data_IF_364801685970
#
_entry.id   IF_364801685970
#
_cell.length_a   1.000
_cell.length_b   1.000
_cell.length_c   1.000
_cell.angle_alpha   90.00
_cell.angle_beta   90.00
_cell.angle_gamma   90.00
#
_symmetry.space_group_name_H-M   'P 1'
#
loop_
_entity.id
_entity.type
_entity.pdbx_description
1 polymer ?
#
# COMPACT_ATOMS: atom_id res chain seq x y z
N UNK A 1 -25.73 3.63 -20.07
CA UNK A 1 -25.51 3.53 -18.38
C UNK A 1 -24.90 5.69 -18.30
N UNK A 2 -25.32 6.27 -17.13
CA UNK A 2 -24.76 7.57 -17.09
C UNK A 2 -23.87 6.95 -16.81
N UNK A 3 -22.41 8.43 -17.76
CA UNK A 3 -21.20 8.59 -17.23
C UNK A 3 -20.36 8.24 -15.64
N UNK A 4 -21.64 8.69 -14.92
CA UNK A 4 -21.39 9.28 -13.07
C UNK A 4 -21.70 7.75 -12.56
N UNK A 5 -22.25 7.10 -13.07
CA UNK A 5 -22.90 5.55 -12.89
C UNK A 5 -21.78 4.43 -12.81
N UNK A 6 -21.05 4.61 -14.08
CA UNK A 6 -19.79 3.90 -14.15
C UNK A 6 -18.74 4.26 -13.96
N UNK A 7 -18.64 5.49 -13.51
CA UNK A 7 -16.86 5.49 -12.57
C UNK A 7 -17.06 5.25 -11.23
N UNK A 8 -18.87 5.53 -10.84
CA UNK A 8 -19.09 4.97 -9.76
C UNK A 8 -18.38 3.55 -9.08
N UNK A 9 -18.73 3.00 -9.99
CA UNK A 9 -18.70 1.04 -10.06
C UNK A 9 -17.57 0.65 -10.27
N UNK A 10 -16.29 1.71 -11.37
CA UNK A 10 -15.23 1.46 -11.29
C UNK A 10 -14.49 2.27 -9.98
N UNK A 11 -14.49 3.11 -9.44
CA UNK A 11 -13.96 3.63 -8.03
C UNK A 11 -14.41 2.75 -7.00
N UNK A 12 -16.04 2.06 -6.82
CA UNK A 12 -16.18 1.52 -6.21
C UNK A 12 -15.36 0.03 -5.53
N UNK A 13 -15.34 -0.34 -6.67
CA UNK A 13 -14.43 -1.91 -7.40
C UNK A 13 -13.05 -1.37 -6.79
N UNK A 14 -12.22 -0.48 -6.78
CA UNK A 14 -10.89 0.18 -6.86
C UNK A 14 -10.64 0.14 -5.22
N UNK A 15 -11.57 0.68 -4.51
CA UNK A 15 -11.81 1.28 -2.93
C UNK A 15 -11.88 -0.47 -2.24
N UNK A 16 -13.21 -1.36 -2.97
CA UNK A 16 -12.87 -2.49 -2.39
C UNK A 16 -11.35 -3.10 -2.43
N UNK A 17 -10.89 -3.59 -3.42
CA UNK A 17 -10.25 -4.27 -3.93
C UNK A 17 -8.44 -3.99 -3.06
N UNK A 18 -8.44 -2.21 -2.93
CA UNK A 18 -7.66 -1.86 -1.61
C UNK A 18 -7.85 -2.01 -0.65
N UNK A 19 -9.07 -2.06 -0.11
CA UNK A 19 -9.30 -2.66 1.18
C UNK A 19 -8.91 -3.63 1.52
N UNK A 20 -9.70 -4.83 0.37
CA UNK A 20 -9.30 -6.40 0.65
C UNK A 20 -7.71 -6.15 0.96
N UNK A 21 -6.72 -5.97 -0.11
CA UNK A 21 -5.21 -6.25 0.10
C UNK A 21 -4.70 -5.73 1.58
N UNK A 22 -5.29 -3.89 1.94
CA UNK A 22 -4.61 -3.77 3.07
C UNK A 22 -5.04 -4.74 4.56
N UNK A 23 -6.24 -5.76 4.14
CA UNK A 23 -6.64 -6.63 5.66
C UNK A 23 -5.74 -7.82 5.32
N UNK A 24 -5.31 -8.02 4.25
CA UNK A 24 -4.71 -9.10 3.69
C UNK A 24 -3.11 -9.18 4.14
N UNK A 25 -2.56 -7.99 3.64
CA UNK A 25 -1.42 -7.51 4.59
C UNK A 25 -0.82 -7.53 5.65
N UNK A 26 -1.96 -7.54 6.97
CA UNK A 26 -1.73 -7.35 8.22
C UNK A 26 -0.99 -8.71 8.75
N UNK A 27 -1.89 -9.88 8.42
CA UNK A 27 -1.42 -11.17 8.65
C UNK A 27 0.20 -11.57 8.06
N UNK A 28 0.06 -10.95 6.72
CA UNK A 28 1.00 -11.38 5.91
C UNK A 28 3.05 -10.98 6.16
N UNK A 29 3.13 -10.01 6.70
CA UNK A 29 4.06 -9.41 7.06
C UNK A 29 4.82 -9.84 7.97
N UNK A 30 4.45 -9.93 9.16
CA UNK A 30 4.86 -11.04 10.11
C UNK A 30 5.14 -12.09 9.70
N UNK A 31 4.46 -12.96 8.60
CA UNK A 31 5.17 -13.94 8.48
C UNK A 31 5.72 -13.93 7.33
N UNK A 32 6.48 -12.89 6.58
CA UNK A 32 7.39 -12.60 5.35
C UNK A 32 8.89 -12.22 6.42
N UNK A 33 8.66 -11.77 7.69
CA UNK A 33 9.69 -11.19 8.54
C UNK A 33 10.15 -12.97 9.24
N UNK A 34 9.81 -13.82 9.33
CA UNK A 34 9.77 -15.06 10.03
C UNK A 34 10.24 -15.96 9.02
N UNK A 35 9.97 -15.91 7.56
CA UNK A 35 10.60 -16.45 6.43
C UNK A 35 11.75 -15.67 5.95
N UNK A 36 12.65 -14.21 6.44
CA UNK A 36 13.80 -13.76 6.32
C UNK A 36 14.34 -14.33 7.46
N UNK A 37 14.38 -15.16 8.67
CA UNK A 37 15.32 -15.91 9.42
C UNK A 37 15.56 -14.51 10.90
N UNK A 38 14.53 -14.29 11.10
CA UNK A 38 14.49 -14.12 12.44
C UNK A 38 13.18 -14.89 13.18
N UNK A 39 14.15 -15.73 14.35
CA UNK A 39 13.66 -16.42 14.65
C UNK A 39 12.99 -16.07 15.69
N UNK A 40 13.44 -15.00 16.59
CA UNK A 40 12.79 -13.89 17.82
C UNK A 40 11.67 -13.43 17.35
N UNK A 41 10.24 -13.89 18.74
CA UNK A 41 8.50 -13.45 18.04
C UNK A 41 9.21 -12.08 18.46
N UNK A 42 9.62 -11.51 19.35
CA UNK A 42 10.18 -10.17 19.75
C UNK A 42 10.50 -9.28 18.79
N UNK A 43 11.08 -9.93 17.91
CA UNK A 43 11.92 -8.62 17.04
C UNK A 43 10.79 -8.95 15.73
N UNK A 44 9.94 -9.76 15.73
CA UNK A 44 9.20 -10.16 14.73
C UNK A 44 8.07 -9.28 14.99
N UNK A 45 7.65 -8.81 15.75
CA UNK A 45 6.64 -8.13 16.66
C UNK A 45 7.06 -6.41 16.30
N UNK A 46 8.53 -6.39 16.48
CA UNK A 46 9.15 -5.09 16.58
C UNK A 46 8.78 -4.65 14.99
N UNK A 47 9.54 -4.96 14.72
CA UNK A 47 10.29 -4.99 12.98
C UNK A 47 8.82 -5.05 12.33
N UNK A 48 7.56 -5.98 12.61
CA UNK A 48 6.47 -5.46 11.85
C UNK A 48 5.52 -3.90 12.65
N UNK A 49 5.96 -4.11 13.54
CA UNK A 49 5.57 -2.69 14.39
C UNK A 49 5.65 -1.25 13.61
N UNK A 50 7.30 -1.53 13.64
CA UNK A 50 7.92 -0.17 13.00
C UNK A 50 7.37 -0.41 11.53
N UNK A 51 7.33 -1.27 10.54
CA UNK A 51 6.97 -1.20 8.94
C UNK A 51 5.34 -0.86 8.76
N UNK A 52 4.69 -1.13 9.56
CA UNK A 52 3.55 -0.45 9.79
C UNK A 52 3.42 0.52 9.86
N UNK A 53 4.67 1.34 10.97
CA UNK A 53 3.97 2.30 11.94
C UNK A 53 4.72 3.46 10.84
N UNK A 54 5.88 3.06 10.10
CA UNK A 54 6.14 3.75 9.12
C UNK A 54 5.47 3.64 7.77
N UNK A 55 4.66 3.24 7.41
CA UNK A 55 3.31 3.31 6.32
C UNK A 55 2.33 4.21 6.95
N UNK A 56 1.89 3.74 7.80
CA UNK A 56 0.99 5.01 8.19
C UNK A 56 1.41 6.53 8.40
N UNK A 57 2.18 6.40 8.95
CA UNK A 57 3.06 7.69 9.28
C UNK A 57 3.38 8.68 7.64
N UNK A 58 4.24 7.18 6.57
CA UNK A 58 4.29 8.03 5.55
C UNK A 58 2.74 8.51 4.36
N UNK A 59 1.79 7.77 4.52
CA UNK A 59 0.23 7.71 4.29
C UNK A 59 -0.23 8.97 4.71
N UNK A 60 0.20 9.15 6.11
CA UNK A 60 -0.79 10.50 6.95
C UNK A 60 0.17 11.66 6.43
N UNK A 61 1.18 11.82 5.88
CA UNK A 61 2.36 13.24 5.77
C UNK A 61 1.83 13.26 4.02
N UNK A 62 2.13 12.35 3.21
CA UNK A 62 1.86 12.41 1.66
C UNK A 62 0.53 12.42 1.11
N UNK A 63 -0.11 12.17 1.94
CA UNK A 63 -2.00 11.74 1.55
C UNK A 63 -2.48 13.41 1.11
N UNK A 64 -2.36 14.21 2.24
CA UNK A 64 -2.99 15.76 1.78
C UNK A 64 -2.36 16.15 0.34
N UNK A 65 -0.92 15.99 0.35
CA UNK A 65 0.13 16.60 -0.59
C UNK A 65 -0.33 15.80 -2.04
N UNK A 66 -0.58 14.47 -1.98
CA UNK A 66 -1.25 13.95 -3.26
C UNK A 66 -2.68 14.17 -3.62
N UNK A 67 -3.72 14.34 -2.31
CA UNK A 67 -4.80 14.45 -2.40
C UNK A 67 -5.00 15.95 -3.40
N UNK A 68 -4.31 17.09 -2.60
CA UNK A 68 -4.40 18.53 -3.58
C UNK A 68 -3.97 18.26 -4.80
N UNK A 69 -2.96 17.88 -5.27
CA UNK A 69 -2.32 17.59 -6.52
C UNK A 69 -2.97 16.23 -7.69
N UNK A 70 -3.68 15.17 -7.17
CA UNK A 70 -5.10 14.87 -7.76
C UNK A 70 -6.15 15.65 -7.98
N UNK A 71 -6.54 16.66 -7.15
CA UNK A 71 -7.52 17.61 -7.44
C UNK A 71 -7.21 18.66 -8.56
N UNK A 72 -6.06 18.89 -8.76
CA UNK A 72 -5.36 20.11 -9.32
C UNK A 72 -4.95 19.65 -11.12
N UNK A 73 -4.56 18.08 -10.97
CA UNK A 73 -3.85 17.41 -12.09
C UNK A 73 -5.00 16.74 -12.44
N UNK A 74 -5.63 16.34 -12.21
CA UNK A 74 -6.76 14.95 -12.83
C UNK A 74 -7.01 13.97 -11.98
N UNK A 75 -7.77 12.96 -11.59
CA UNK A 75 -7.45 11.73 -10.80
C UNK A 75 -7.52 10.67 -11.46
N UNK A 76 -7.38 10.80 -13.12
CA UNK A 76 -6.99 10.02 -13.98
C UNK A 76 -5.82 10.00 -13.84
N UNK A 77 -5.10 10.61 -14.21
CA UNK A 77 -3.39 10.58 -14.30
C UNK A 77 -2.56 10.34 -13.13
N UNK A 78 -3.39 10.61 -11.93
CA UNK A 78 -2.94 10.30 -10.63
C UNK A 78 -2.93 9.16 -10.82
N UNK A 79 -3.84 8.23 -10.76
CA UNK A 79 -3.87 7.03 -10.95
C UNK A 79 -3.01 5.78 -11.29
N UNK A 80 -3.16 6.49 -12.66
CA UNK A 80 -1.69 6.27 -13.19
C UNK A 80 -0.39 6.02 -12.82
N UNK A 81 0.20 7.37 -11.89
CA UNK A 81 1.27 7.84 -11.48
C UNK A 81 1.63 6.45 -10.40
N UNK A 82 0.37 6.12 -9.50
CA UNK A 82 -0.19 5.79 -8.34
C UNK A 82 0.79 4.10 -8.40
N UNK A 83 -0.75 3.74 -9.59
CA UNK A 83 0.22 2.30 -10.36
C UNK A 83 1.58 1.84 -10.34
N UNK A 84 1.89 2.69 -11.57
CA UNK A 84 3.39 2.66 -11.83
C UNK A 84 4.24 2.56 -10.31
N UNK A 85 4.12 3.96 -9.21
CA UNK A 85 4.53 3.43 -8.57
C UNK A 85 4.97 2.42 -7.30
N UNK A 86 3.59 1.67 -7.18
CA UNK A 86 2.73 0.23 -7.02
C UNK A 86 3.23 -0.79 -7.37
N UNK A 87 3.78 -0.40 -8.82
CA UNK A 87 4.30 -1.85 -9.50
C UNK A 87 6.01 -2.02 -9.18
N UNK A 88 6.10 -0.37 -9.38
CA UNK A 88 8.11 -0.79 -9.11
C UNK A 88 8.41 -0.85 -7.11
N UNK A 89 7.55 -0.55 -6.58
CA UNK A 89 7.64 -1.22 -5.46
C UNK A 89 7.36 -2.31 -5.08
N UNK A 90 5.84 -3.10 -5.37
CA UNK A 90 5.89 -4.51 -5.58
C UNK A 90 6.98 -5.36 -6.22
N UNK A 91 7.98 -4.86 -7.68
CA UNK A 91 8.51 -5.54 -7.88
C UNK A 91 9.67 -5.89 -7.14
N UNK A 92 10.21 -4.40 -6.36
CA UNK A 92 11.29 -3.88 -5.31
C UNK A 92 11.79 -4.96 -4.37
N UNK A 93 10.20 -5.47 -3.63
CA UNK A 93 9.79 -6.03 -2.37
C UNK A 93 10.30 -7.75 -2.71
N UNK A 94 9.88 -8.17 -4.12
CA UNK A 94 10.53 -9.50 -4.45
C UNK A 94 11.96 -9.71 -4.21
N UNK A 95 12.96 -8.61 -4.35
CA UNK A 95 14.36 -8.48 -3.46
C UNK A 95 14.48 -8.42 -2.62
N UNK A 96 13.98 -8.13 -1.83
CA UNK A 96 14.00 -8.04 -0.26
C UNK A 96 14.38 -9.93 -0.01
N UNK A 97 15.95 -9.57 0.32
CA UNK A 97 16.56 -11.25 1.18
C UNK A 97 16.62 -10.86 2.50
N UNK A 98 16.93 -10.09 3.34
CA UNK A 98 17.02 -9.99 4.83
C UNK A 98 16.11 -8.50 5.63
N UNK A 99 16.34 -8.78 6.80
CA UNK A 99 15.22 -7.30 7.35
C UNK A 99 16.12 -6.62 7.77
N UNK A 100 17.41 -7.16 8.36
CA UNK A 100 18.88 -6.23 8.83
C UNK A 100 19.61 -5.65 7.98
#
# INVERSE_FOLDING_TARGET
MPLWKRNLVVVWFGSFLTAAALSLVLPFLPLFIEELGVDSRQDITTWSGIAFGATFLVAAIVSPIWGRLADRKGRKLMLLRASLGMSIVMFLISFVQDVY
#
